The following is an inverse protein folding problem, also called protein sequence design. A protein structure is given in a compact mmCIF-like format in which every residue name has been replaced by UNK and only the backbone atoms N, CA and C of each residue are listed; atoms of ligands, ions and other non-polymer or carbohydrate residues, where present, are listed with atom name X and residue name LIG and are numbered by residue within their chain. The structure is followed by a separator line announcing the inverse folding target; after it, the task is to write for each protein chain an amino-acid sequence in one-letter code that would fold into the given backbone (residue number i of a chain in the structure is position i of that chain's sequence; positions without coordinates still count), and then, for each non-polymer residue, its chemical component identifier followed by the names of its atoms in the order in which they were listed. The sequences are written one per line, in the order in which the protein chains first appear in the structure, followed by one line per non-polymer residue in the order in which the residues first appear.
data_IF_273015124224
#
_entry.id   IF_273015124224
#
_cell.length_a   1.000
_cell.length_b   1.000
_cell.length_c   1.000
_cell.angle_alpha   90.00
_cell.angle_beta   90.00
_cell.angle_gamma   90.00
#
_symmetry.space_group_name_H-M   'P 1'
#
loop_
_entity.id
_entity.type
_entity.pdbx_description
1 polymer ?
#
# COMPACT_ATOMS: atom_id res chain seq x y z
N UNK A 1 -4.79 21.77 -5.65
CA UNK A 1 -4.65 20.63 -4.41
C UNK A 1 -4.82 19.17 -4.78
N UNK A 2 -4.08 18.48 -5.02
CA UNK A 2 -3.62 17.14 -4.49
C UNK A 2 -4.34 16.46 -3.41
N UNK A 3 -5.46 16.49 -3.00
CA UNK A 3 -5.88 15.54 -2.00
C UNK A 3 -5.87 14.90 -2.18
N UNK A 4 -4.43 13.65 -0.91
CA UNK A 4 -4.56 12.79 -0.97
C UNK A 4 -4.47 12.20 0.33
N UNK A 5 -5.07 11.06 0.86
CA UNK A 5 -5.56 9.77 0.41
C UNK A 5 -6.38 10.54 -0.50
N UNK A 6 -6.85 9.47 -1.73
CA UNK A 6 -7.79 9.35 -2.32
C UNK A 6 -8.79 7.44 -2.33
N UNK A 7 -9.67 7.75 -2.21
CA UNK A 7 -10.69 6.27 -1.40
C UNK A 7 -11.08 5.91 -3.47
N UNK A 8 -10.81 4.93 -4.14
CA UNK A 8 -11.54 4.39 -5.74
C UNK A 8 -12.36 3.23 -5.22
N UNK A 9 -13.09 3.09 -6.39
CA UNK A 9 -13.73 1.63 -6.49
C UNK A 9 -12.69 0.77 -7.52
N UNK A 10 -12.60 -0.47 -7.30
CA UNK A 10 -12.70 -1.40 -7.98
C UNK A 10 -13.12 -2.46 -8.37
N UNK A 11 -13.80 -2.40 -8.97
CA UNK A 11 -15.08 -3.43 -9.53
C UNK A 11 -15.93 -3.41 -7.92
N UNK A 12 -16.92 -4.71 -7.85
CA UNK A 12 -18.09 -4.45 -7.13
C UNK A 12 -17.63 -4.23 -5.79
N UNK A 13 -16.42 -5.12 -5.49
CA UNK A 13 -16.26 -5.48 -3.90
C UNK A 13 -14.80 -5.31 -3.27
N UNK A 14 -14.37 -4.33 -4.35
CA UNK A 14 -12.76 -3.72 -4.45
C UNK A 14 -12.76 -2.41 -3.65
N UNK A 15 -12.09 -1.89 -3.09
CA UNK A 15 -11.68 -0.06 -2.78
C UNK A 15 -10.22 0.02 -2.52
N UNK A 16 -9.80 0.97 -3.41
CA UNK A 16 -8.01 1.41 -3.51
C UNK A 16 -7.77 2.72 -2.67
N UNK A 17 -7.06 3.06 -2.22
CA UNK A 17 -6.31 3.75 -1.45
C UNK A 17 -5.13 4.21 -1.46
N UNK A 18 -4.88 5.23 -2.18
CA UNK A 18 -4.06 5.85 -2.59
C UNK A 18 -3.22 7.17 -2.20
N UNK A 19 -2.12 7.02 -1.41
CA UNK A 19 -1.88 8.03 -1.01
C UNK A 19 -0.91 8.92 -1.58
N UNK A 20 -0.39 8.96 -3.00
CA UNK A 20 0.47 9.60 -4.03
C UNK A 20 0.23 9.34 -5.03
N UNK A 21 0.34 10.34 -6.49
CA UNK A 21 0.39 9.93 -8.17
C UNK A 21 1.49 9.22 -8.23
N UNK A 22 3.14 9.53 -7.80
CA UNK A 22 4.61 9.08 -7.58
C UNK A 22 4.65 8.24 -6.82
N UNK A 23 5.79 7.26 -6.73
CA UNK A 23 6.22 6.63 -5.40
C UNK A 23 7.43 7.17 -5.04
N UNK A 24 6.83 8.07 -3.58
CA UNK A 24 7.92 8.31 -2.41
C UNK A 24 7.84 7.41 -1.66
N UNK A 25 8.54 7.19 -0.52
CA UNK A 25 9.18 6.77 0.39
C UNK A 25 7.97 7.20 1.91
N UNK A 26 7.76 8.19 1.74
CA UNK A 26 6.68 8.94 2.65
C UNK A 26 5.11 7.81 2.39
N UNK A 27 5.15 8.10 0.83
CA UNK A 27 3.40 7.61 0.73
C UNK A 27 3.53 6.21 0.57
N UNK A 28 4.47 5.21 0.29
CA UNK A 28 4.69 3.74 0.39
C UNK A 28 4.87 3.26 1.78
N UNK A 29 5.31 4.25 2.70
CA UNK A 29 5.31 3.58 4.02
C UNK A 29 3.54 3.65 4.54
N UNK A 30 2.84 5.12 4.15
CA UNK A 30 1.80 5.48 4.25
C UNK A 30 0.92 4.49 3.72
N UNK A 31 0.77 4.00 2.84
CA UNK A 31 0.48 2.79 2.05
C UNK A 31 0.66 1.10 3.26
N UNK A 32 1.74 0.88 3.56
CA UNK A 32 1.96 0.18 4.56
C UNK A 32 1.57 -0.25 5.92
N UNK A 33 1.63 1.00 6.29
CA UNK A 33 1.33 1.54 7.55
C UNK A 33 -0.48 1.17 7.63
N UNK A 34 -1.28 1.87 6.64
CA UNK A 34 -2.21 1.86 6.58
C UNK A 34 -3.04 0.15 6.17
N UNK A 35 -2.57 -0.47 5.30
CA UNK A 35 -2.60 -1.78 5.51
C UNK A 35 -2.80 -2.36 6.78
N UNK A 36 -1.69 -2.47 7.39
CA UNK A 36 -1.52 -2.80 8.61
C UNK A 36 -2.90 -2.31 9.54
N UNK A 37 -2.97 -1.55 10.02
CA UNK A 37 -4.24 -1.07 10.52
C UNK A 37 -5.33 -1.45 10.02
N UNK A 38 -5.59 -1.44 8.99
CA UNK A 38 -6.86 -2.22 8.12
C UNK A 38 -6.89 -3.78 8.62
N UNK A 39 -5.95 -4.37 8.32
CA UNK A 39 -5.94 -6.05 9.12
C UNK A 39 -6.11 -5.97 10.87
N UNK A 40 -5.85 -4.73 11.71
CA UNK A 40 -6.11 -4.90 12.81
C UNK A 40 -7.49 -4.54 13.17
N UNK A 41 -8.16 -3.66 12.34
CA UNK A 41 -9.61 -3.87 12.40
C UNK A 41 -11.13 -4.73 12.91
N UNK A 42 -9.97 -6.47 12.26
CA UNK A 42 -10.79 -7.43 12.36
C UNK A 42 -12.19 -7.20 11.62
N UNK A 43 -12.87 -6.53 10.36
CA UNK A 43 -14.02 -6.62 10.18
C UNK A 43 -14.69 -7.39 9.44
N UNK A 44 -15.26 -7.58 9.77
CA UNK A 44 -16.27 -9.27 9.28
C UNK A 44 -16.64 -9.67 7.82
N UNK A 45 -16.74 -8.39 6.67
CA UNK A 45 -16.90 -8.21 5.47
C UNK A 45 -15.57 -8.11 4.95
N UNK A 46 -14.29 -7.53 5.62
CA UNK A 46 -13.02 -8.04 4.87
C UNK A 46 -12.50 -9.06 4.37
N UNK A 47 -11.91 -9.51 2.82
CA UNK A 47 -11.61 -10.44 2.74
C UNK A 47 -10.29 -10.73 2.54
N UNK A 48 -9.56 -9.80 2.00
CA UNK A 48 -8.48 -9.61 1.46
C UNK A 48 -7.81 -8.09 1.82
N UNK A 49 -6.29 -7.94 2.07
CA UNK A 49 -5.97 -6.90 1.89
C UNK A 49 -4.69 -7.00 1.09
N UNK A 50 -3.93 -5.97 0.02
CA UNK A 50 -3.00 -6.35 -0.81
C UNK A 50 -2.68 -4.12 -0.36
N UNK A 51 -0.75 -4.48 -0.74
CA UNK A 51 -0.57 -3.09 -1.06
C UNK A 51 0.33 -3.40 -2.49
N UNK A 52 0.04 -2.63 -3.06
CA UNK A 52 1.00 -1.68 -4.32
C UNK A 52 2.25 -0.36 -3.91
N UNK A 53 3.12 0.29 -4.58
CA UNK A 53 3.79 1.06 -4.69
C UNK A 53 3.15 2.35 -3.71
N UNK A 54 2.55 3.02 -3.68
CA UNK A 54 1.78 3.98 -3.12
C UNK A 54 0.33 3.60 -2.64
N UNK A 55 -0.38 2.63 -2.78
CA UNK A 55 -1.79 1.98 -2.31
C UNK A 55 -1.81 0.66 -2.38
N UNK A 56 -3.11 0.85 -1.17
CA UNK A 56 -4.02 -0.50 0.09
C UNK A 56 -5.21 0.01 -0.47
N UNK A 57 -4.99 -1.80 -1.29
CA UNK A 57 -6.15 -2.65 -2.09
C UNK A 57 -7.06 -3.57 -1.00
N UNK A 58 -8.22 -3.13 -0.74
CA UNK A 58 -9.13 -3.64 0.27
C UNK A 58 -10.16 -4.16 -0.93
N UNK A 59 -10.24 -5.89 -0.11
CA UNK A 59 -11.31 -6.27 -0.90
C UNK A 59 -12.27 -6.99 0.00
N UNK A 60 -13.72 -6.57 -0.31
CA UNK A 60 -14.84 -7.56 1.35
C UNK A 60 -15.88 -8.11 0.35
N UNK A 61 -16.81 -8.73 1.19
CA UNK A 61 -17.61 -9.42 0.75
C UNK A 61 -19.12 -8.66 0.25
N UNK A 62 -19.30 -9.04 -1.01
CA UNK A 62 -20.46 -8.22 -1.76
C UNK A 62 -21.37 -8.49 -1.31
N UNK A 63 -22.22 -7.34 -1.30
CA UNK A 63 -23.53 -6.70 -0.23
C UNK A 63 -24.00 -5.04 -1.22
N UNK A 64 -25.36 -5.30 -1.05
CA UNK A 64 -25.81 -3.93 -1.42
C UNK A 64 -25.19 -2.88 -0.84
N UNK A 65 -24.46 -2.78 0.35
CA UNK A 65 -24.29 -1.27 0.79
C UNK A 65 -23.16 -1.70 0.89
N UNK A 66 -21.93 -2.63 0.34
CA UNK A 66 -20.43 -3.09 0.66
C UNK A 66 -19.76 -1.62 0.82
N UNK A 67 -19.85 -1.02 -0.47
CA UNK A 67 -19.21 0.02 -0.96
C UNK A 67 -19.57 1.20 -0.37
N UNK A 68 -20.53 1.99 -0.07
CA UNK A 68 -20.31 2.44 1.15
C UNK A 68 -20.30 2.53 2.50
N UNK A 69 -20.63 1.35 2.93
CA UNK A 69 -19.92 0.37 4.32
C UNK A 69 -18.51 0.84 4.37
N UNK A 70 -17.49 0.02 3.51
CA UNK A 70 -16.53 -0.19 2.83
C UNK A 70 -15.85 1.49 3.19
N UNK A 71 -16.24 2.11 2.36
CA UNK A 71 -16.07 3.53 2.25
C UNK A 71 -15.73 4.34 3.70
N UNK A 72 -16.63 4.40 3.84
CA UNK A 72 -16.86 4.98 4.98
C UNK A 72 -15.93 4.57 6.15
N UNK A 73 -15.89 3.70 6.58
CA UNK A 73 -14.95 2.66 8.02
C UNK A 73 -13.45 3.23 7.14
N UNK A 74 -13.07 2.93 5.95
CA UNK A 74 -11.67 3.65 5.48
C UNK A 74 -11.67 5.05 5.86
N UNK A 75 -12.55 5.93 5.62
CA UNK A 75 -12.43 7.26 5.49
C UNK A 75 -12.12 7.73 7.05
N UNK A 76 -13.34 6.75 7.89
CA UNK A 76 -12.93 7.41 9.16
C UNK A 76 -11.63 6.37 10.10
N UNK A 77 -11.14 5.78 9.66
CA UNK A 77 -9.56 4.83 9.97
C UNK A 77 -8.53 6.44 8.96
N UNK A 78 -8.90 6.31 8.10
CA UNK A 78 -8.34 7.66 7.53
C UNK A 78 -7.78 9.32 8.42
N UNK A 79 -8.51 9.23 9.20
CA UNK A 79 -9.04 10.17 9.57
C UNK A 79 -8.09 10.37 11.28
N UNK A 80 -7.63 9.07 11.71
CA UNK A 80 -7.25 8.77 12.87
C UNK A 80 -5.71 9.74 13.34
N UNK A 81 -5.12 9.66 11.98
CA UNK A 81 -3.74 10.25 12.13
C UNK A 81 -3.38 10.49 10.92
N UNK A 82 -1.66 11.06 11.11
CA UNK A 82 -1.31 11.16 9.74
C UNK A 82 -0.60 10.11 9.55
N UNK A 83 -0.83 9.51 8.05
CA UNK A 83 -0.67 8.29 7.43
C UNK A 83 0.95 8.87 7.06
N UNK A 84 1.11 9.98 7.10
CA UNK A 84 2.81 10.21 5.81
C UNK A 84 3.81 10.14 6.88
N UNK A 85 3.39 10.20 8.23
CA UNK A 85 4.40 10.10 9.41
C UNK A 85 4.30 9.37 10.29
N UNK A 86 3.72 8.08 10.32
CA UNK A 86 3.52 6.88 10.37
C UNK A 86 5.26 6.26 9.97
N UNK A 87 5.41 4.77 11.06
CA UNK A 87 6.45 4.17 10.89
C UNK A 87 6.08 3.04 10.04
N UNK A 88 7.41 2.14 9.52
CA UNK A 88 6.48 0.91 8.90
C UNK A 88 6.51 0.34 9.88
N UNK A 89 5.41 -0.84 9.64
CA UNK A 89 4.57 -1.90 10.65
C UNK A 89 5.68 -2.37 11.31
N UNK A 90 5.56 -2.85 12.75
CA UNK A 90 6.22 -3.46 13.12
C UNK A 90 6.18 -5.14 12.51
N UNK A 91 6.76 -6.27 13.63
CA UNK A 91 7.32 -7.49 12.83
C UNK A 91 8.05 -7.73 11.78
N UNK A 92 8.71 -6.96 10.93
CA UNK A 92 9.06 -6.84 9.90
C UNK A 92 10.14 -7.96 10.07
N UNK A 93 10.74 -9.03 9.04
CA UNK A 93 12.24 -9.99 9.47
C UNK A 93 13.40 -9.45 8.41
N UNK A 94 14.34 -9.15 8.94
CA UNK A 94 15.10 -8.65 7.79
C UNK A 94 16.05 -10.06 7.05
N UNK A 95 15.97 -9.95 6.04
CA UNK A 95 16.28 -11.20 5.13
C UNK A 95 17.63 -10.74 4.84
N UNK A 96 19.30 -11.67 4.85
CA UNK A 96 19.87 -11.88 4.24
C UNK A 96 20.29 -12.33 3.25
N UNK A 97 19.76 -11.62 1.66
CA UNK A 97 19.84 -12.61 0.65
C UNK A 97 21.47 -12.27 -0.04
N UNK A 98 22.28 -13.45 -0.16
CA UNK A 98 23.43 -13.31 -1.43
C UNK A 98 23.02 -12.77 -2.69
N UNK A 99 24.04 -11.55 -2.61
CA UNK A 99 24.18 -11.49 -4.60
C UNK A 99 25.34 -11.64 -5.13
N UNK A 100 25.79 -11.61 -6.22
CA UNK A 100 26.22 -11.53 -7.10
C UNK A 100 26.40 -10.46 -8.12
N UNK A 101 27.33 -9.07 -7.93
CA UNK A 101 27.42 -8.26 -9.06
C UNK A 101 28.36 -8.11 -9.70
N UNK A 102 28.05 -8.26 -10.99
CA UNK A 102 28.90 -8.23 -12.05
C UNK A 102 28.92 -9.68 -12.85
N UNK A 103 29.41 -10.22 -13.94
CA UNK A 103 29.60 -11.57 -14.87
C UNK A 103 28.77 -11.36 -15.82
N UNK A 104 29.05 -12.73 -16.37
CA UNK A 104 27.80 -12.90 -17.42
C UNK A 104 26.12 -12.90 -16.91
N UNK A 105 26.45 -13.00 -15.79
CA UNK A 105 25.18 -13.34 -14.33
C UNK A 105 24.49 -11.66 -14.41
N UNK A 106 25.23 -11.01 -14.35
CA UNK A 106 24.48 -9.46 -14.02
C UNK A 106 24.30 -8.67 -15.49
N UNK A 107 24.03 -9.48 -16.76
CA UNK A 107 24.32 -8.30 -18.28
C UNK A 107 23.66 -7.24 -17.88
N UNK A 108 23.06 -6.56 -16.98
CA UNK A 108 22.25 -5.16 -17.25
C UNK A 108 23.11 -4.42 -15.70
N UNK A 109 24.16 -5.02 -15.60
CA UNK A 109 24.78 -3.80 -14.10
C UNK A 109 25.51 -2.70 -14.58
N UNK A 110 25.72 -2.67 -15.88
CA UNK A 110 26.90 -1.09 -16.76
C UNK A 110 25.53 -0.67 -16.74
N UNK A 111 23.90 -1.37 -17.38
CA UNK A 111 23.21 -0.34 -18.06
C UNK A 111 22.82 0.52 -16.33
N UNK A 112 22.26 -0.62 -15.91
CA UNK A 112 21.38 0.08 -14.20
C UNK A 112 23.10 1.75 -13.89
N UNK A 113 24.16 1.27 -13.67
CA UNK A 113 25.02 2.21 -13.37
C UNK A 113 24.84 3.29 -14.42
N UNK A 114 25.00 3.37 -15.66
CA UNK A 114 24.73 4.53 -16.20
C UNK A 114 23.19 5.19 -16.54
N UNK A 115 22.39 4.43 -16.12
CA UNK A 115 20.95 4.98 -15.87
C UNK A 115 21.00 6.00 -14.16
N UNK A 116 21.64 5.39 -13.64
CA UNK A 116 22.26 6.14 -12.13
C UNK A 116 22.95 7.08 -11.89
N UNK A 117 23.52 7.84 -12.86
CA UNK A 117 24.32 8.94 -12.81
C UNK A 117 25.77 8.47 -12.01
#
# INVERSE_FOLDING_TARGET
MTDWPRIRSVGLSGLLVTFAEKMSEPANRAALAFRAAVEEQDWPELSETSTSLVSTFVQFKVSQEAITTMTDRLRGLLETRDWFAEALPAGRSLWHVPTVYGTDLAPQLEEAAEAAG
#
